data_IF_337334827052
#
_entry.id   IF_337334827052
#
_cell.length_a   1.000
_cell.length_b   1.000
_cell.length_c   1.000
_cell.angle_alpha   90.00
_cell.angle_beta   90.00
_cell.angle_gamma   90.00
#
_symmetry.space_group_name_H-M   'P 1'
#
loop_
_entity.id
_entity.type
_entity.pdbx_description
1 polymer ?
#
# COMPACT_ATOMS: atom_id res chain seq x y z
N UNK A 1 -62.13 -30.24 57.29
CA UNK A 1 -61.82 -29.92 55.96
C UNK A 1 -60.38 -31.42 56.10
N UNK A 2 -60.35 -32.54 55.06
CA UNK A 2 -59.71 -33.18 54.92
C UNK A 2 -58.73 -32.82 53.50
N UNK A 3 -57.73 -32.16 53.53
CA UNK A 3 -56.29 -31.93 52.76
C UNK A 3 -56.23 -33.43 52.02
N UNK A 4 -56.39 -33.79 50.88
CA UNK A 4 -56.16 -35.05 50.16
C UNK A 4 -54.79 -34.62 49.67
N UNK A 5 -53.84 -35.20 50.24
CA UNK A 5 -52.34 -35.86 49.33
C UNK A 5 -52.39 -35.99 48.20
N UNK A 6 -51.90 -35.74 46.90
CA UNK A 6 -51.97 -35.85 45.91
C UNK A 6 -50.39 -36.39 46.12
N UNK A 7 -50.62 -37.57 46.17
CA UNK A 7 -48.99 -38.04 46.02
C UNK A 7 -48.94 -39.09 44.57
N UNK A 8 -47.73 -38.02 43.95
CA UNK A 8 -47.58 -38.84 43.10
C UNK A 8 -46.58 -39.76 42.85
N UNK A 9 -47.40 -41.02 42.41
CA UNK A 9 -46.11 -42.35 42.36
C UNK A 9 -45.21 -42.37 41.38
N UNK A 10 -44.07 -42.10 41.62
CA UNK A 10 -43.19 -42.10 40.60
C UNK A 10 -43.07 -43.82 40.75
N UNK A 11 -42.99 -44.52 39.68
CA UNK A 11 -42.94 -45.70 39.75
C UNK A 11 -41.20 -45.78 39.86
N UNK A 12 -41.29 -46.99 40.54
CA UNK A 12 -39.07 -47.00 40.35
C UNK A 12 -38.51 -47.17 39.07
N UNK A 13 -39.44 -47.81 37.86
CA UNK A 13 -39.03 -47.67 36.99
C UNK A 13 -38.90 -46.47 36.09
N UNK A 14 -39.43 -45.36 36.28
CA UNK A 14 -39.28 -43.45 35.66
C UNK A 14 -38.18 -42.86 36.59
N UNK A 15 -37.76 -43.48 38.45
CA UNK A 15 -36.74 -43.51 39.14
C UNK A 15 -35.54 -43.38 37.75
N UNK A 16 -35.57 -44.80 37.69
CA UNK A 16 -34.18 -45.90 36.83
C UNK A 16 -34.31 -45.08 35.80
N UNK A 17 -35.18 -44.80 34.99
CA UNK A 17 -35.06 -44.45 33.51
C UNK A 17 -34.45 -42.87 33.84
N UNK A 18 -34.40 -42.28 34.50
CA UNK A 18 -34.23 -40.69 34.82
C UNK A 18 -32.86 -40.50 35.43
N UNK A 19 -32.28 -41.64 36.33
CA UNK A 19 -30.84 -41.84 36.58
C UNK A 19 -30.11 -42.36 35.71
N UNK A 20 -30.45 -43.50 35.06
CA UNK A 20 -29.51 -43.50 33.66
C UNK A 20 -29.67 -42.96 32.64
N UNK A 21 -30.71 -41.98 32.13
CA UNK A 21 -30.48 -40.90 31.39
C UNK A 21 -29.97 -39.67 31.56
N UNK A 22 -30.38 -39.39 32.85
CA UNK A 22 -29.36 -38.06 33.30
C UNK A 22 -27.60 -38.65 33.78
N UNK A 23 -27.21 -39.33 34.33
CA UNK A 23 -25.97 -39.64 34.64
C UNK A 23 -25.47 -40.23 33.32
N UNK A 24 -26.39 -40.87 32.31
CA UNK A 24 -25.54 -41.02 31.37
C UNK A 24 -25.69 -39.91 29.95
N UNK A 25 -25.84 -39.16 30.30
CA UNK A 25 -26.08 -37.58 29.56
C UNK A 25 -24.94 -36.61 30.14
N UNK A 26 -25.04 -36.92 31.36
CA UNK A 26 -23.38 -35.94 32.15
C UNK A 26 -22.34 -36.85 31.49
N UNK A 27 -22.22 -37.66 31.25
CA UNK A 27 -20.87 -38.58 31.07
C UNK A 27 -20.84 -38.13 29.59
N UNK A 28 -21.94 -38.71 29.34
CA UNK A 28 -21.90 -38.29 27.69
C UNK A 28 -21.05 -36.51 27.24
N UNK A 29 -21.70 -35.73 27.77
CA UNK A 29 -21.50 -34.37 27.53
C UNK A 29 -19.63 -33.97 28.11
N UNK A 30 -19.20 -34.91 29.53
CA UNK A 30 -17.80 -34.64 29.90
C UNK A 30 -17.06 -34.80 28.98
N UNK A 31 -17.24 -36.43 28.61
CA UNK A 31 -16.59 -37.21 27.23
C UNK A 31 -16.63 -36.00 26.36
N UNK A 32 -17.43 -35.93 25.74
CA UNK A 32 -17.68 -34.60 24.35
C UNK A 32 -16.79 -33.73 24.71
N UNK A 33 -16.74 -32.72 25.86
CA UNK A 33 -15.45 -31.65 26.29
C UNK A 33 -14.10 -32.34 26.21
N UNK A 34 -14.07 -33.64 27.17
CA UNK A 34 -12.57 -33.79 27.02
C UNK A 34 -11.93 -34.77 25.61
N UNK A 35 -13.11 -35.19 25.06
CA UNK A 35 -12.32 -35.45 23.32
C UNK A 35 -12.19 -34.20 22.59
N UNK A 36 -13.01 -32.82 22.64
CA UNK A 36 -12.84 -31.65 22.30
C UNK A 36 -11.41 -31.04 22.70
N UNK A 37 -11.39 -31.31 23.75
CA UNK A 37 -10.20 -30.32 24.55
C UNK A 37 -8.98 -31.29 23.89
N UNK A 38 -9.02 -32.69 24.12
CA UNK A 38 -7.39 -33.23 23.15
C UNK A 38 -7.43 -33.22 21.62
N UNK A 39 -8.53 -32.72 21.39
CA UNK A 39 -8.22 -32.71 19.53
C UNK A 39 -7.82 -31.08 19.62
N UNK A 40 -8.09 -30.01 20.96
CA UNK A 40 -7.73 -28.74 20.44
C UNK A 40 -6.09 -29.11 20.50
N UNK A 41 -5.64 -29.64 22.06
CA UNK A 41 -4.45 -29.71 22.26
C UNK A 41 -3.34 -30.91 21.18
N UNK A 42 -4.08 -31.51 20.65
CA UNK A 42 -3.41 -32.20 19.93
C UNK A 42 -3.11 -31.62 18.68
N UNK A 43 -3.97 -30.59 18.39
CA UNK A 43 -3.84 -29.49 16.87
C UNK A 43 -2.57 -28.15 17.50
N UNK A 44 -2.89 -28.13 19.01
CA UNK A 44 -1.77 -26.98 19.44
C UNK A 44 -0.20 -27.96 19.70
N UNK A 45 -0.21 -29.10 19.78
CA UNK A 45 0.75 -29.46 20.14
C UNK A 45 1.56 -30.47 18.53
N UNK A 46 1.00 -30.09 17.52
CA UNK A 46 1.46 -30.43 16.72
C UNK A 46 2.30 -29.05 15.50
N UNK A 47 1.93 -28.22 16.19
CA UNK A 47 1.87 -26.53 15.18
C UNK A 47 2.97 -25.41 15.76
N UNK A 48 3.67 -25.04 15.40
CA UNK A 48 4.53 -23.89 16.14
C UNK A 48 3.83 -23.18 16.60
N UNK A 49 3.74 -23.06 17.91
CA UNK A 49 2.90 -21.52 18.65
C UNK A 49 4.49 -20.24 18.59
N UNK A 50 3.86 -18.99 18.39
CA UNK A 50 4.34 -18.00 18.75
C UNK A 50 4.20 -17.84 20.42
N UNK A 51 5.17 -17.50 21.60
CA UNK A 51 5.02 -16.90 22.90
C UNK A 51 6.01 -15.73 22.74
N UNK A 52 5.45 -14.98 23.88
CA UNK A 52 6.21 -14.18 24.70
C UNK A 52 7.17 -14.28 25.74
N UNK A 53 7.56 -13.44 26.01
CA UNK A 53 8.89 -13.54 26.69
C UNK A 53 8.22 -13.88 28.35
N UNK A 54 7.04 -13.95 28.77
CA UNK A 54 6.18 -13.83 30.02
C UNK A 54 5.56 -15.25 29.75
N UNK A 55 5.84 -15.97 28.72
CA UNK A 55 5.27 -17.50 28.21
C UNK A 55 3.88 -16.98 27.77
N UNK A 56 3.41 -16.53 27.27
CA UNK A 56 1.99 -15.63 26.98
C UNK A 56 2.18 -16.33 25.86
N UNK A 57 1.06 -17.20 24.91
CA UNK A 57 0.92 -17.61 23.90
C UNK A 57 0.41 -16.70 23.09
N UNK A 58 0.63 -15.92 21.85
CA UNK A 58 0.51 -15.08 21.30
C UNK A 58 -0.87 -15.48 19.79
N UNK A 59 0.09 -17.22 19.27
CA UNK A 59 -1.09 -17.56 18.21
C UNK A 59 0.07 -18.41 17.31
N UNK A 60 -0.69 -19.38 16.68
CA UNK A 60 0.08 -20.11 16.30
C UNK A 60 0.35 -20.12 14.30
N UNK A 61 1.66 -20.04 14.27
CA UNK A 61 2.23 -19.70 13.02
C UNK A 61 1.71 -20.60 12.03
N UNK A 62 1.22 -19.95 11.06
CA UNK A 62 0.27 -19.75 10.06
C UNK A 62 1.84 -20.74 8.55
N UNK A 63 2.74 -19.42 8.66
CA UNK A 63 3.96 -19.74 7.69
C UNK A 63 5.10 -19.16 8.08
N UNK A 64 5.94 -18.39 7.58
CA UNK A 64 6.80 -18.17 7.72
C UNK A 64 7.16 -16.31 6.75
N UNK A 65 8.10 -15.45 7.13
CA UNK A 65 8.05 -14.36 5.71
C UNK A 65 9.35 -14.53 5.01
N UNK A 66 9.96 -13.65 4.53
CA UNK A 66 11.11 -13.92 3.50
C UNK A 66 12.37 -13.75 4.35
N UNK A 67 12.46 -13.83 5.64
CA UNK A 67 12.83 -13.66 6.78
C UNK A 67 13.18 -14.26 7.73
N UNK A 68 12.30 -15.16 7.80
CA UNK A 68 12.01 -16.53 8.51
C UNK A 68 11.60 -15.92 9.96
N UNK A 69 10.91 -15.00 9.81
CA UNK A 69 9.76 -14.33 10.96
C UNK A 69 8.48 -15.30 10.88
N UNK A 70 8.40 -15.83 11.89
CA UNK A 70 6.87 -16.70 12.00
C UNK A 70 5.59 -15.34 11.91
N UNK A 71 4.42 -15.69 10.92
CA UNK A 71 3.11 -15.20 10.69
C UNK A 71 2.13 -15.55 11.56
N UNK A 72 1.59 -14.99 12.35
CA UNK A 72 0.08 -15.33 12.94
C UNK A 72 -0.93 -14.53 12.21
N UNK A 73 -2.33 -15.02 12.03
CA UNK A 73 -3.59 -14.25 11.92
C UNK A 73 -3.79 -13.68 13.67
N UNK A 74 -3.93 -12.15 13.23
CA UNK A 74 -4.54 -11.18 14.67
C UNK A 74 -6.19 -10.72 13.30
N UNK A 75 -6.67 -10.97 14.92
CA UNK A 75 -8.23 -10.60 14.50
C UNK A 75 -8.56 -9.48 15.56
N UNK A 76 -8.99 -8.86 14.12
CA UNK A 76 -9.58 -7.04 14.84
C UNK A 76 -10.91 -7.20 15.09
N UNK A 77 -11.47 -7.00 16.64
CA UNK A 77 -12.21 -7.29 16.96
C UNK A 77 -13.09 -6.19 17.30
N UNK A 78 -12.53 -4.84 16.96
CA UNK A 78 -13.36 -3.64 17.57
C UNK A 78 -14.19 -3.04 16.68
N UNK A 79 -14.79 -3.05 15.55
CA UNK A 79 -15.75 -3.43 14.60
C UNK A 79 -16.51 -4.00 14.80
N UNK A 80 -17.71 -3.91 13.85
CA UNK A 80 -18.98 -5.07 14.06
C UNK A 80 -18.85 -6.17 12.70
N UNK A 81 -18.31 -6.07 11.79
CA UNK A 81 -17.28 -7.45 11.75
C UNK A 81 -15.99 -7.37 11.70
N UNK A 82 -15.15 -8.87 12.04
CA UNK A 82 -14.48 -9.42 12.71
C UNK A 82 -12.93 -9.34 11.19
N UNK A 83 -12.48 -8.01 10.86
CA UNK A 83 -11.54 -8.46 10.30
C UNK A 83 -9.84 -9.32 10.69
N UNK A 84 -9.08 -9.89 9.47
CA UNK A 84 -8.47 -10.30 9.87
C UNK A 84 -6.70 -9.74 9.27
N UNK A 85 -5.43 -10.05 10.06
CA UNK A 85 -4.76 -9.30 9.44
C UNK A 85 -3.42 -10.16 9.41
N UNK A 86 -2.22 -10.52 8.41
CA UNK A 86 -1.40 -11.29 9.00
C UNK A 86 0.08 -10.08 9.69
N UNK A 87 0.20 -10.83 10.70
CA UNK A 87 1.47 -10.07 11.65
C UNK A 87 2.79 -10.65 11.58
N UNK A 88 4.05 -10.53 11.50
CA UNK A 88 4.98 -11.21 11.51
C UNK A 88 5.56 -10.38 12.99
N UNK A 89 5.96 -12.00 13.82
CA UNK A 89 6.75 -11.81 14.63
C UNK A 89 8.08 -12.05 14.56
N UNK A 90 8.93 -10.58 15.26
CA UNK A 90 10.36 -10.79 15.15
C UNK A 90 10.84 -10.94 16.99
N UNK A 91 12.11 -11.02 16.96
CA UNK A 91 12.62 -10.98 18.23
C UNK A 91 12.07 -9.97 19.35
N UNK A 92 12.11 -8.89 18.90
CA UNK A 92 12.47 -7.49 19.31
C UNK A 92 10.68 -6.84 19.26
N UNK A 93 10.06 -7.43 17.97
CA UNK A 93 8.82 -6.51 17.26
C UNK A 93 8.00 -7.14 16.88
N UNK A 94 6.81 -7.07 16.28
CA UNK A 94 5.75 -6.21 15.31
C UNK A 94 5.85 -6.20 13.85
N UNK A 95 5.49 -7.17 12.96
CA UNK A 95 6.00 -6.33 11.42
C UNK A 95 4.87 -6.89 10.51
N UNK A 96 4.60 -5.76 9.30
CA UNK A 96 3.35 -5.65 8.48
C UNK A 96 4.44 -5.86 6.61
N UNK A 97 3.66 -6.11 5.72
CA UNK A 97 4.31 -5.82 4.38
C UNK A 97 4.19 -4.38 4.47
N UNK A 98 2.47 -4.22 4.53
CA UNK A 98 2.50 -2.66 4.56
C UNK A 98 3.24 -1.61 5.01
N UNK A 99 3.58 -0.57 4.97
CA UNK A 99 4.16 0.66 5.20
C UNK A 99 3.34 1.64 5.89
N UNK A 100 3.87 2.31 6.94
CA UNK A 100 2.97 3.85 7.08
C UNK A 100 3.68 4.75 6.87
N UNK A 101 3.14 5.61 6.39
CA UNK A 101 3.66 7.16 5.76
C UNK A 101 3.18 8.24 6.72
N UNK A 102 3.96 9.24 6.86
CA UNK A 102 4.10 9.77 7.65
C UNK A 102 4.08 11.77 7.29
N UNK A 103 3.43 12.60 7.69
CA UNK A 103 4.11 14.01 6.97
C UNK A 103 5.04 14.86 7.95
N UNK A 104 5.52 14.10 9.07
CA UNK A 104 6.99 14.40 9.55
C UNK A 104 8.02 13.36 9.72
N UNK A 105 9.22 14.05 9.58
CA UNK A 105 10.29 13.49 9.83
C UNK A 105 10.36 12.63 10.92
N UNK A 106 10.90 11.19 10.73
CA UNK A 106 11.04 10.43 12.07
C UNK A 106 9.92 9.69 12.20
N UNK A 107 9.13 9.72 11.67
CA UNK A 107 7.77 8.72 11.07
C UNK A 107 6.95 9.26 12.72
N UNK A 108 6.96 10.25 12.83
CA UNK A 108 6.19 11.37 13.38
C UNK A 108 5.23 11.92 13.00
N UNK A 109 3.96 12.16 13.76
CA UNK A 109 2.95 13.05 13.14
C UNK A 109 1.68 12.55 12.69
N UNK A 110 1.08 12.51 11.73
CA UNK A 110 -0.11 12.11 11.62
C UNK A 110 -0.03 10.90 10.42
N UNK A 111 -0.55 9.59 10.82
CA UNK A 111 0.14 8.08 9.92
C UNK A 111 -0.99 8.29 9.26
N UNK A 112 -0.33 7.59 8.09
CA UNK A 112 -1.42 7.47 6.63
C UNK A 112 -0.92 5.73 6.35
N UNK A 113 -1.77 5.69 5.78
CA UNK A 113 -1.30 3.51 5.18
C UNK A 113 -1.92 4.23 3.68
N UNK A 114 -1.28 3.47 2.89
CA UNK A 114 -1.42 3.36 1.21
C UNK A 114 -2.91 2.50 1.18
N UNK A 115 -3.34 2.64 -0.18
CA UNK A 115 -4.79 2.23 0.19
C UNK A 115 -4.70 0.60 -0.37
N UNK A 116 -5.21 -0.28 -1.34
CA UNK A 116 -5.14 -1.57 -1.77
C UNK A 116 -4.26 -1.83 -2.74
N UNK A 117 -3.14 -2.93 -1.97
CA UNK A 117 -1.91 -2.69 -2.93
C UNK A 117 -2.15 -2.68 -4.62
N UNK A 118 -1.66 -1.96 -5.63
CA UNK A 118 -1.90 -2.59 -6.94
C UNK A 118 -0.41 -2.68 -7.42
N UNK A 119 -0.32 -4.01 -8.05
CA UNK A 119 0.45 -4.73 -8.73
C UNK A 119 1.73 -4.20 -9.89
N UNK A 120 0.95 -2.85 -9.81
CA UNK A 120 1.70 -2.50 -10.93
C UNK A 120 2.58 -1.33 -10.35
N UNK A 121 1.73 -0.63 -9.11
CA UNK A 121 2.87 0.32 -8.33
C UNK A 121 3.63 -0.43 -7.16
N UNK A 122 3.30 -1.32 -6.44
CA UNK A 122 3.43 -1.62 -5.52
C UNK A 122 4.16 -2.99 -5.11
N UNK A 123 4.37 -3.32 -6.66
CA UNK A 123 5.14 -4.97 -6.71
C UNK A 123 6.45 -4.87 -6.88
N UNK A 124 7.41 -3.62 -6.77
CA UNK A 124 8.49 -3.19 -6.01
C UNK A 124 8.72 -2.83 -4.90
N UNK A 125 9.76 -4.10 -4.60
CA UNK A 125 10.31 -3.83 -3.24
C UNK A 125 11.56 -3.10 -3.29
N UNK A 126 11.94 -2.59 -2.01
CA UNK A 126 13.04 -1.33 -1.75
C UNK A 126 14.21 -2.00 -2.45
N UNK A 127 14.68 -2.66 -3.11
CA UNK A 127 15.25 -3.05 -3.93
C UNK A 127 14.91 -2.97 -5.20
N UNK A 128 13.65 -2.20 -5.76
CA UNK A 128 13.03 -1.87 -7.39
C UNK A 128 13.20 -3.54 -7.67
N UNK A 129 13.37 -4.51 -6.75
CA UNK A 129 12.81 -5.51 -7.93
C UNK A 129 11.37 -5.93 -7.81
N UNK A 130 10.87 -6.48 -8.81
CA UNK A 130 9.29 -6.50 -9.41
C UNK A 130 8.82 -8.02 -8.78
N UNK A 131 7.38 -7.96 -7.85
CA UNK A 131 7.52 -9.04 -6.81
C UNK A 131 7.70 -9.24 -5.74
N UNK A 132 8.53 -8.09 -5.68
CA UNK A 132 8.97 -8.44 -3.85
C UNK A 132 8.82 -6.89 -2.89
N UNK A 133 7.35 -6.09 -3.56
CA UNK A 133 6.75 -5.06 -3.14
C UNK A 133 5.87 -5.48 -2.03
N UNK A 134 5.25 -4.20 -1.33
CA UNK A 134 4.36 -4.25 -0.37
C UNK A 134 3.01 -4.72 -0.72
N UNK A 135 2.60 -5.70 -1.26
CA UNK A 135 1.44 -6.69 -1.80
C UNK A 135 0.98 -7.17 -0.99
N UNK A 136 -0.38 -6.44 -0.21
CA UNK A 136 -0.84 -7.62 0.45
C UNK A 136 -2.59 -7.71 0.19
N UNK A 137 -2.64 -8.64 -0.35
CA UNK A 137 -3.41 -9.62 -1.18
C UNK A 137 -5.06 -10.02 -0.55
N UNK A 138 -4.61 -10.15 0.99
CA UNK A 138 -5.26 -10.81 2.36
C UNK A 138 -6.27 -9.86 2.12
N UNK A 139 -5.73 -8.40 2.49
CA UNK A 139 -6.72 -7.24 2.66
C UNK A 139 -8.18 -6.86 1.49
N UNK A 140 -7.13 -7.17 0.62
CA UNK A 140 -7.62 -7.10 -0.93
C UNK A 140 -9.44 -7.90 -1.04
N UNK A 141 -8.96 -9.06 -0.51
CA UNK A 141 -9.89 -10.58 -0.70
C UNK A 141 -11.06 -10.29 0.49
N UNK A 142 -10.51 -9.49 1.45
CA UNK A 142 -11.44 -9.31 2.92
C UNK A 142 -12.81 -8.35 2.04
N UNK A 143 -12.27 -7.09 1.20
CA UNK A 143 -12.88 -5.94 0.52
C UNK A 143 -13.18 -5.40 2.67
N UNK A 144 -12.13 -5.51 3.19
CA UNK A 144 -12.07 -4.66 4.65
C UNK A 144 -11.02 -3.60 4.45
N UNK A 145 -10.23 -3.25 6.05
CA UNK A 145 -9.48 -2.06 5.60
C UNK A 145 -8.11 -2.65 5.67
N UNK A 146 -7.20 -1.60 5.14
CA UNK A 146 -5.50 -2.16 5.43
C UNK A 146 -5.34 -2.23 6.81
N UNK A 147 -4.01 -2.92 7.04
CA UNK A 147 -3.70 -2.99 8.17
C UNK A 147 -2.16 -2.93 7.79
N UNK A 148 -1.18 -2.30 8.92
CA UNK A 148 0.51 -1.98 8.98
C UNK A 148 0.85 -1.77 10.37
N UNK A 149 1.64 -1.96 10.56
CA UNK A 149 2.88 -1.87 11.92
C UNK A 149 3.56 -0.52 11.97
N UNK A 150 2.72 1.09 12.61
CA UNK A 150 3.76 2.01 12.58
C UNK A 150 4.55 1.94 13.74
N UNK A 151 4.72 3.31 13.56
CA UNK A 151 5.77 3.24 14.70
C UNK A 151 5.17 4.27 16.02
N UNK A 152 5.88 3.63 17.35
CA UNK A 152 4.97 4.10 18.64
C UNK A 152 6.16 4.44 19.91
N UNK A 153 7.80 4.86 18.69
CA UNK A 153 8.10 5.66 19.55
C UNK A 153 9.19 4.83 20.62
N UNK A 154 8.62 3.68 21.31
CA UNK A 154 9.28 1.98 21.62
C UNK A 154 8.94 1.13 20.92
N UNK A 155 9.78 0.25 20.93
CA UNK A 155 9.89 -0.84 19.97
C UNK A 155 9.10 -2.34 20.53
N UNK A 156 7.49 -1.74 20.17
CA UNK A 156 6.76 -2.96 19.93
C UNK A 156 6.33 -2.44 18.56
N UNK A 157 5.97 -1.37 17.85
CA UNK A 157 5.24 -1.08 16.77
C UNK A 157 3.79 -1.33 17.13
N UNK A 158 3.12 -0.31 16.24
CA UNK A 158 1.82 0.07 16.93
C UNK A 158 0.61 -0.57 15.63
N UNK A 159 -0.12 -1.35 16.00
CA UNK A 159 -1.02 -1.69 14.44
C UNK A 159 -1.91 -0.73 14.56
N UNK A 160 -1.91 -0.48 13.32
CA UNK A 160 -2.90 0.65 12.82
C UNK A 160 -3.44 0.12 11.57
N UNK A 161 -4.88 0.73 11.22
CA UNK A 161 -6.09 0.42 9.96
C UNK A 161 -6.30 1.60 9.63
N UNK A 162 -6.49 1.27 8.72
CA UNK A 162 -7.03 2.54 7.13
C UNK A 162 -8.02 2.61 7.70
N UNK A 163 -8.76 4.17 7.58
CA UNK A 163 -9.76 4.75 7.78
C UNK A 163 -10.53 4.76 6.44
N UNK A 164 -11.50 5.30 6.00
CA UNK A 164 -12.80 5.71 4.99
C UNK A 164 -12.31 7.20 4.55
N UNK A 165 -11.57 7.67 5.44
CA UNK A 165 -10.98 9.26 4.78
C UNK A 165 -9.70 9.16 4.59
N UNK A 166 -9.41 10.39 3.47
CA UNK A 166 -8.16 10.41 2.93
C UNK A 166 -7.49 11.27 4.11
N UNK A 167 -6.19 10.49 3.69
CA UNK A 167 -4.58 10.87 4.46
C UNK A 167 -4.97 12.63 4.74
N UNK A 168 -4.42 13.02 5.69
CA UNK A 168 -4.79 14.93 6.25
C UNK A 168 -3.78 15.29 5.22
N UNK A 169 -2.61 14.58 4.72
CA UNK A 169 -1.56 15.51 4.51
C UNK A 169 -1.61 15.31 2.73
N UNK A 170 -1.10 15.78 2.04
CA UNK A 170 -0.86 15.89 0.21
C UNK A 170 0.80 14.81 0.48
N UNK A 171 0.56 14.27 -1.02
CA UNK A 171 1.28 13.33 -0.97
C UNK A 171 2.73 13.99 -1.12
N UNK A 172 3.18 15.09 -1.37
CA UNK A 172 4.25 15.98 -1.39
C UNK A 172 4.67 16.47 0.47
N UNK A 173 3.96 15.98 0.91
CA UNK A 173 3.93 16.56 2.66
C UNK A 173 4.50 15.48 2.88
N UNK A 174 4.37 14.31 2.47
CA UNK A 174 4.89 12.97 3.01
C UNK A 174 6.47 12.91 3.51
N UNK A 175 6.99 13.21 4.20
CA UNK A 175 8.88 13.36 4.88
C UNK A 175 9.17 12.15 5.14
N UNK A 176 8.60 10.77 5.75
CA UNK A 176 9.13 9.77 6.04
C UNK A 176 8.37 8.76 6.10
N UNK A 177 8.98 7.41 5.96
CA UNK A 177 7.90 5.92 6.22
C UNK A 177 8.50 4.56 7.10
N UNK A 178 7.63 4.06 7.85
CA UNK A 178 8.00 3.14 8.43
C UNK A 178 7.92 2.03 8.07
N UNK A 179 9.00 1.05 7.50
CA UNK A 179 8.98 -0.35 6.66
C UNK A 179 9.50 -1.21 7.74
N UNK A 180 8.52 -1.94 8.63
CA UNK A 180 8.58 -2.69 10.10
C UNK A 180 9.41 -3.84 9.47
N UNK A 181 9.35 -4.48 7.80
CA UNK A 181 10.14 -5.75 7.47
C UNK A 181 11.45 -5.55 7.80
N UNK A 182 12.31 -3.94 7.82
CA UNK A 182 13.44 -3.87 7.47
C UNK A 182 14.43 -4.11 8.49
N UNK A 183 15.31 -5.17 7.64
CA UNK A 183 16.27 -5.86 9.05
C UNK A 183 17.89 -6.06 8.76
N UNK A 184 18.04 -5.48 9.70
CA UNK A 184 19.37 -4.88 10.05
C UNK A 184 20.65 -3.83 9.33
N UNK A 185 19.91 -2.56 9.16
CA UNK A 185 20.72 -1.60 8.92
C UNK A 185 19.53 -0.01 9.53
N UNK A 186 19.58 0.03 10.57
CA UNK A 186 19.26 1.27 10.95
C UNK A 186 17.89 1.50 11.64
N UNK A 187 17.14 2.34 11.73
CA UNK A 187 15.67 2.64 12.39
C UNK A 187 15.07 2.11 11.49
N UNK A 188 13.73 1.29 11.29
CA UNK A 188 12.75 1.17 10.29
C UNK A 188 12.23 2.16 9.65
N UNK A 189 12.05 3.59 10.33
CA UNK A 189 11.84 5.19 9.84
C UNK A 189 12.99 4.86 8.68
N UNK A 190 12.25 5.88 7.88
CA UNK A 190 13.38 6.21 6.62
C UNK A 190 12.75 7.71 6.05
N UNK A 191 13.43 8.37 5.78
CA UNK A 191 13.05 9.37 4.82
C UNK A 191 12.40 8.99 4.06
N UNK A 192 11.43 9.74 3.35
CA UNK A 192 10.75 9.46 1.90
C UNK A 192 10.36 10.58 1.02
N UNK A 193 10.40 10.87 0.03
CA UNK A 193 9.83 11.58 -0.75
C UNK A 193 9.61 10.74 -2.28
N UNK A 194 8.77 11.65 -3.07
CA UNK A 194 8.08 10.63 -4.20
C UNK A 194 8.89 10.79 -5.25
N UNK A 195 9.37 9.92 -5.83
CA UNK A 195 10.29 9.82 -7.23
C UNK A 195 9.63 10.43 -7.92
N UNK A 196 10.35 11.69 -8.39
CA UNK A 196 9.64 12.23 -9.91
C UNK A 196 10.36 12.01 -10.70
N UNK A 197 9.91 11.80 -11.94
CA UNK A 197 10.34 10.85 -13.37
C UNK A 197 9.66 12.34 -14.79
N UNK A 198 10.38 12.83 -15.30
CA UNK A 198 10.40 13.66 -16.35
C UNK A 198 9.61 13.12 -17.12
N UNK A 199 8.27 13.40 -17.71
CA UNK A 199 6.96 13.26 -18.39
C UNK A 199 7.66 12.78 -20.04
N UNK A 200 7.59 12.15 -20.64
CA UNK A 200 7.63 12.18 -22.48
C UNK A 200 7.16 13.55 -23.09
N UNK A 201 7.41 14.61 -23.42
CA UNK A 201 7.07 14.91 -23.74
C UNK A 201 7.09 15.26 -25.51
N UNK A 202 7.75 14.07 -26.26
CA UNK A 202 8.13 13.96 -27.83
C UNK A 202 7.16 13.93 -28.79
N UNK A 203 5.87 13.49 -28.08
CA UNK A 203 4.71 13.67 -28.58
C UNK A 203 3.84 14.54 -28.56
N UNK A 204 3.97 15.78 -27.57
CA UNK A 204 3.11 16.71 -27.33
C UNK A 204 2.71 17.52 -28.17
N UNK A 205 3.52 17.94 -29.07
CA UNK A 205 3.21 19.00 -30.15
C UNK A 205 3.26 18.56 -31.57
N UNK A 206 2.52 19.23 -32.26
CA UNK A 206 2.31 19.34 -33.64
C UNK A 206 2.54 20.32 -34.35
N UNK A 207 3.15 20.85 -34.69
CA UNK A 207 3.54 22.84 -35.27
C UNK A 207 3.04 22.57 -36.93
N UNK A 208 2.71 23.80 -37.12
CA UNK A 208 2.23 23.61 -38.50
C UNK A 208 3.19 25.41 -38.76
N UNK A 209 4.11 25.66 -39.29
CA UNK A 209 4.42 27.43 -39.43
C UNK A 209 3.70 27.44 -40.38
N UNK A 210 2.52 28.15 -40.67
CA UNK A 210 1.81 29.50 -41.67
C UNK A 210 2.71 29.95 -42.52
N UNK A 211 3.28 29.84 -43.94
CA UNK A 211 3.41 30.05 -44.96
C UNK A 211 2.76 31.97 -45.05
N UNK A 212 3.41 32.85 -45.54
CA UNK A 212 3.00 33.65 -45.87
C UNK A 212 1.81 33.49 -47.79
N UNK A 213 0.88 33.46 -47.52
CA UNK A 213 -0.31 33.03 -48.29
C UNK A 213 -0.60 33.79 -49.84
N UNK A 214 0.29 35.12 -49.51
CA UNK A 214 0.16 36.03 -50.57
C UNK A 214 1.56 36.26 -50.99
N UNK A 215 2.70 35.47 -50.38
CA UNK A 215 3.83 35.28 -51.03
C UNK A 215 4.28 34.12 -52.15
N UNK A 216 3.27 32.83 -51.70
CA UNK A 216 3.09 31.76 -52.32
C UNK A 216 4.53 30.54 -51.76
N UNK A 217 4.50 31.10 -50.59
CA UNK A 217 4.97 30.01 -49.74
C UNK A 217 4.57 28.97 -49.18
N UNK A 218 4.58 28.15 -49.42
CA UNK A 218 3.85 26.52 -48.80
C UNK A 218 3.78 26.44 -47.11
N UNK A 219 3.06 26.37 -46.74
CA UNK A 219 2.85 25.86 -45.30
C UNK A 219 3.91 24.55 -44.83
N UNK A 220 4.93 24.35 -43.67
CA UNK A 220 5.81 23.80 -43.42
C UNK A 220 5.18 22.65 -42.06
N UNK A 221 4.87 22.00 -42.10
CA UNK A 221 4.63 21.06 -41.09
C UNK A 221 5.96 20.16 -40.01
N UNK A 222 6.30 20.59 -39.27
CA UNK A 222 7.19 20.12 -38.29
C UNK A 222 5.82 19.35 -37.29
N UNK A 223 5.80 18.06 -37.65
CA UNK A 223 5.33 17.34 -36.41
C UNK A 223 5.89 16.60 -35.48
N UNK A 224 5.94 16.73 -34.02
CA UNK A 224 6.35 15.35 -33.26
C UNK A 224 5.45 14.78 -32.63
N UNK A 225 3.84 15.24 -33.28
CA UNK A 225 2.48 14.68 -32.51
C UNK A 225 2.57 12.81 -32.80
N UNK A 226 2.40 12.87 -31.67
CA UNK A 226 2.23 11.16 -32.34
C UNK A 226 0.64 10.84 -31.38
N UNK A 227 0.44 9.99 -32.17
CA UNK A 227 -1.32 9.15 -31.73
C UNK A 227 -1.03 8.33 -30.69
N UNK A 228 -0.03 7.61 -30.15
CA UNK A 228 0.29 6.82 -29.03
C UNK A 228 1.58 6.77 -28.43
N UNK A 229 1.51 6.95 -27.11
CA UNK A 229 2.94 6.88 -26.21
C UNK A 229 3.85 5.30 -26.81
N UNK A 230 5.33 5.94 -26.43
CA UNK A 230 6.50 4.74 -26.84
C UNK A 230 5.80 3.27 -25.67
N UNK A 231 6.84 2.92 -26.47
CA UNK A 231 6.59 1.34 -25.27
C UNK A 231 7.17 1.57 -24.27
N UNK A 232 6.21 1.28 -23.09
CA UNK A 232 6.61 1.50 -21.77
C UNK A 232 6.72 2.89 -20.67
N UNK A 233 5.49 3.36 -21.83
CA UNK A 233 5.05 4.60 -21.44
C UNK A 233 3.02 4.41 -21.46
N UNK A 234 2.25 5.35 -21.22
CA UNK A 234 1.05 5.57 -20.44
C UNK A 234 0.62 7.23 -20.78
N UNK A 235 -0.43 6.95 -22.00
CA UNK A 235 -1.24 8.23 -22.04
C UNK A 235 -1.79 9.00 -20.77
N UNK A 236 -1.76 10.16 -20.89
CA UNK A 236 -2.46 10.88 -19.49
C UNK A 236 -3.30 11.71 -20.13
N UNK A 237 -3.81 11.63 -21.19
CA UNK A 237 -5.12 12.25 -21.95
C UNK A 237 -6.29 12.84 -20.77
N UNK A 238 -6.35 11.95 -19.81
CA UNK A 238 -7.82 11.87 -18.96
C UNK A 238 -6.96 13.41 -17.75
N UNK A 239 -5.98 13.58 -17.88
CA UNK A 239 -5.77 14.55 -16.47
C UNK A 239 -5.47 15.89 -17.57
N UNK A 240 -4.72 15.16 -18.86
CA UNK A 240 -4.75 16.52 -19.92
C UNK A 240 -6.16 17.43 -20.28
N UNK A 241 -7.18 16.71 -20.80
CA UNK A 241 -8.48 17.01 -21.04
C UNK A 241 -9.22 17.90 -19.89
N UNK A 242 -8.72 17.52 -18.62
CA UNK A 242 -9.41 18.68 -17.66
C UNK A 242 -9.18 19.72 -17.63
N UNK A 243 -7.35 20.34 -17.94
CA UNK A 243 -6.55 21.32 -17.92
C UNK A 243 -6.73 21.81 -19.85
N UNK A 244 -6.95 21.40 -20.54
CA UNK A 244 -6.79 21.51 -21.71
C UNK A 244 -7.12 22.84 -22.10
N UNK A 245 -8.60 23.46 -21.96
CA UNK A 245 -9.35 24.73 -22.23
C UNK A 245 -8.48 26.02 -21.48
N UNK A 246 -7.48 25.57 -20.58
CA UNK A 246 -6.79 26.86 -19.53
C UNK A 246 -5.92 26.72 -20.06
N UNK A 247 -5.01 25.77 -20.86
CA UNK A 247 -3.61 25.30 -21.42
C UNK A 247 -4.15 26.17 -22.55
N UNK A 248 -4.80 26.12 -23.51
CA UNK A 248 -5.02 26.24 -24.93
C UNK A 248 -5.17 28.02 -24.49
N UNK A 249 -5.61 28.49 -23.61
CA UNK A 249 -5.81 30.28 -23.66
C UNK A 249 -4.72 30.58 -23.90
N UNK A 250 -3.96 29.75 -22.65
CA UNK A 250 -2.70 30.79 -21.80
C UNK A 250 -1.50 30.27 -23.28
N UNK A 251 -1.60 29.63 -23.67
CA UNK A 251 -1.06 29.22 -25.18
C UNK A 251 -1.13 30.10 -26.21
N UNK A 252 -2.40 30.01 -26.34
CA UNK A 252 -2.83 31.25 -27.46
C UNK A 252 -1.90 32.82 -27.00
N UNK A 253 -2.15 33.14 -25.88
CA UNK A 253 -1.80 35.04 -25.76
C UNK A 253 -0.45 34.61 -25.30
N UNK A 254 0.37 33.32 -25.35
CA UNK A 254 1.62 33.48 -25.66
C UNK A 254 2.24 33.41 -26.92
N UNK A 255 1.88 32.63 -27.37
CA UNK A 255 2.22 32.87 -28.80
C UNK A 255 1.90 33.56 -29.88
N UNK A 256 0.55 34.21 -29.68
CA UNK A 256 0.64 35.98 -29.60
C UNK A 256 1.22 37.01 -29.31
N UNK A 257 1.86 37.19 -28.03
CA UNK A 257 2.73 37.93 -27.43
C UNK A 257 4.16 38.03 -28.00
N UNK A 258 4.51 36.43 -28.14
CA UNK A 258 5.66 36.43 -28.55
C UNK A 258 6.31 36.69 -30.36
N UNK A 259 4.93 36.53 -30.98
CA UNK A 259 4.76 37.16 -32.49
C UNK A 259 4.57 38.75 -32.84
N UNK A 260 3.71 39.17 -31.36
CA UNK A 260 4.24 40.35 -31.45
C UNK A 260 5.39 40.92 -31.21
N UNK A 261 6.47 40.49 -30.82
CA UNK A 261 7.59 41.32 -30.29
C UNK A 261 8.71 40.57 -31.14
N UNK A 262 8.13 39.38 -31.83
CA UNK A 262 8.84 39.11 -33.76
C UNK A 262 9.69 37.86 -33.18
N UNK A 263 9.61 37.15 -32.07
CA UNK A 263 10.35 36.75 -31.63
C UNK A 263 10.28 34.76 -32.40
N UNK A 264 8.45 34.89 -32.70
CA UNK A 264 8.59 33.45 -34.21
C UNK A 264 7.30 34.21 -34.80
N UNK A 265 7.04 33.19 -36.05
CA UNK A 265 6.05 34.02 -37.11
C UNK A 265 4.60 33.21 -36.49
N UNK A 266 3.76 33.55 -37.42
CA UNK A 266 2.68 32.89 -37.61
C UNK A 266 2.62 31.48 -37.08
N UNK A 267 2.05 31.11 -36.40
CA UNK A 267 2.16 29.48 -36.16
C UNK A 267 0.71 29.15 -35.24
N UNK A 268 0.35 27.22 -36.30
CA UNK A 268 -0.92 26.55 -35.85
C UNK A 268 -0.14 25.94 -35.17
N UNK A 269 -0.75 25.80 -33.49
CA UNK A 269 -0.09 24.12 -32.86
C UNK A 269 -1.64 23.20 -32.96
N UNK A 270 -1.43 22.33 -32.78
CA UNK A 270 -1.81 21.28 -32.28
C UNK A 270 -1.61 20.31 -31.71
N UNK A 271 -2.14 20.12 -30.11
CA UNK A 271 -1.86 19.03 -29.38
C UNK A 271 -1.85 18.08 -29.33
N UNK A 272 -0.88 16.88 -28.89
CA UNK A 272 -0.63 15.65 -28.95
C UNK A 272 -0.50 15.30 -27.66
N UNK A 273 -0.30 13.54 -27.72
CA UNK A 273 0.02 13.24 -25.89
C UNK A 273 0.84 13.37 -24.91
N UNK A 274 0.38 13.72 -23.84
CA UNK A 274 1.69 13.76 -22.88
C UNK A 274 1.96 12.04 -22.61
N UNK A 275 3.35 11.24 -22.11
CA UNK A 275 3.58 10.32 -22.12
C UNK A 275 4.39 10.06 -20.28
N UNK A 276 3.92 9.32 -19.71
CA UNK A 276 4.55 9.00 -18.06
C UNK A 276 4.40 7.21 -18.27
N UNK A 277 5.66 7.33 -17.53
CA UNK A 277 5.90 5.70 -17.45
C UNK A 277 4.88 4.97 -17.30
N UNK A 278 4.81 3.84 -17.58
CA UNK A 278 3.76 2.86 -17.02
C UNK A 278 4.30 2.87 -15.06
N UNK A 279 2.72 3.01 -14.68
CA UNK A 279 2.66 2.89 -13.11
C UNK A 279 2.37 4.05 -12.39
N UNK A 280 3.09 5.25 -13.43
CA UNK A 280 3.02 6.40 -13.22
C UNK A 280 2.22 7.48 -12.98
N UNK A 281 1.93 8.76 -12.85
CA UNK A 281 0.74 9.58 -13.51
C UNK A 281 1.04 11.09 -13.23
N UNK A 282 1.48 12.22 -14.26
CA UNK A 282 1.28 13.36 -14.35
C UNK A 282 1.15 14.24 -12.66
N UNK A 283 2.17 14.52 -12.55
CA UNK A 283 1.56 15.42 -11.47
C UNK A 283 0.81 16.88 -11.47
N UNK A 284 -0.14 17.04 -10.58
CA UNK A 284 -0.97 17.81 -10.44
C UNK A 284 -1.09 18.63 -9.31
N UNK A 285 0.17 19.85 -9.84
CA UNK A 285 0.46 20.74 -8.88
C UNK A 285 -0.41 21.69 -9.23
N UNK A 286 -0.32 22.93 -8.05
CA UNK A 286 -1.11 24.10 -8.21
C UNK A 286 -1.15 24.68 -9.76
N UNK A 287 0.37 24.59 -10.32
CA UNK A 287 0.89 25.42 -11.32
C UNK A 287 1.04 24.57 -12.72
N UNK A 288 0.23 23.58 -12.79
CA UNK A 288 0.67 22.78 -13.79
C UNK A 288 -0.18 23.24 -15.26
N UNK A 289 -1.15 24.16 -15.45
CA UNK A 289 -1.54 24.61 -15.97
C UNK A 289 0.23 25.18 -16.97
N UNK A 290 0.61 26.18 -16.33
CA UNK A 290 1.86 27.23 -16.50
C UNK A 290 2.86 26.17 -17.39
N UNK A 291 3.34 25.32 -16.28
CA UNK A 291 4.35 24.25 -16.63
C UNK A 291 4.02 23.24 -17.80
N UNK A 292 2.86 23.46 -17.94
CA UNK A 292 2.34 22.97 -19.46
C UNK A 292 2.58 23.43 -20.57
N UNK A 293 1.88 24.28 -20.52
CA UNK A 293 2.37 25.66 -21.44
C UNK A 293 4.00 26.24 -21.51
N UNK A 294 4.72 25.84 -20.76
CA UNK A 294 6.21 26.29 -20.80
C UNK A 294 6.34 24.64 -21.59
N UNK A 295 6.35 23.92 -21.15
CA UNK A 295 6.25 22.48 -21.70
C UNK A 295 6.28 22.29 -23.38
N UNK A 296 5.17 22.72 -23.66
CA UNK A 296 4.25 23.01 -24.97
C UNK A 296 5.79 23.52 -26.07
N UNK A 297 6.01 24.84 -25.07
CA UNK A 297 6.84 26.03 -25.53
C UNK A 297 8.08 25.48 -25.86
N UNK A 298 8.87 25.06 -25.29
CA UNK A 298 10.09 24.10 -25.01
C UNK A 298 9.97 23.57 -26.49
N UNK A 299 8.89 22.29 -26.50
CA UNK A 299 9.17 21.43 -28.00
C UNK A 299 8.79 22.43 -29.63
N UNK A 300 8.03 23.01 -29.10
CA UNK A 300 7.46 24.50 -30.30
C UNK A 300 9.11 24.91 -30.43
N UNK A 301 9.72 25.43 -30.04
CA UNK A 301 11.25 26.29 -30.11
C UNK A 301 12.14 25.33 -29.82
N UNK A 302 12.12 24.15 -30.01
CA UNK A 302 13.18 22.99 -30.28
C UNK A 302 13.22 22.51 -32.00
N UNK A 303 11.97 22.36 -31.99
CA UNK A 303 11.04 22.42 -33.62
C UNK A 303 11.43 23.11 -34.49
N UNK A 304 11.56 24.75 -33.99
CA UNK A 304 11.54 25.86 -34.84
C UNK A 304 13.29 26.27 -34.76
N UNK A 305 13.86 25.36 -33.98
CA UNK A 305 15.62 25.21 -33.58
C UNK A 305 15.79 26.89 -33.27
N UNK A 306 15.16 27.40 -32.28
CA UNK A 306 15.24 28.54 -31.46
C UNK A 306 15.57 27.69 -30.08
N UNK A 307 16.48 28.26 -29.14
CA UNK A 307 16.95 28.38 -27.35
C UNK A 307 16.17 29.08 -27.18
N UNK A 308 14.72 28.19 -26.46
CA UNK A 308 14.19 29.24 -25.22
C UNK A 308 14.48 29.44 -24.35
N UNK A 309 15.48 28.85 -23.54
CA UNK A 309 16.07 29.16 -22.54
C UNK A 309 17.35 30.01 -21.93
N UNK A 310 17.69 29.90 -23.71
CA UNK A 310 18.93 31.34 -24.04
C UNK A 310 18.69 32.77 -24.48
N UNK A 311 17.14 32.47 -24.50
CA UNK A 311 16.64 34.06 -25.04
C UNK A 311 16.07 35.02 -23.55
N UNK A 312 16.56 35.56 -23.35
CA UNK A 312 16.15 36.64 -22.76
C UNK A 312 15.10 37.24 -22.97
N UNK A 313 14.84 37.79 -23.43
CA UNK A 313 13.10 38.09 -24.33
C UNK A 313 12.14 37.40 -24.27
N UNK A 314 12.37 35.76 -24.66
CA UNK A 314 10.98 35.33 -24.73
C UNK A 314 10.99 34.92 -23.05
N UNK A 315 12.07 34.80 -22.15
CA UNK A 315 12.03 34.59 -20.64
C UNK A 315 11.41 35.62 -20.07
N UNK A 316 11.86 37.02 -20.54
CA UNK A 316 11.30 38.45 -20.16
C UNK A 316 9.70 38.62 -20.25
N UNK A 317 9.29 37.90 -21.54
CA UNK A 317 8.05 37.87 -22.68
C UNK A 317 7.31 36.84 -21.39
N UNK A 318 7.78 35.41 -21.19
CA UNK A 318 7.12 34.47 -20.34
C UNK A 318 6.57 34.83 -18.80
N UNK A 319 7.59 35.78 -18.39
CA UNK A 319 7.38 35.70 -17.10
C UNK A 319 6.16 36.91 -16.52
N UNK A 320 6.28 37.88 -17.66
CA UNK A 320 5.29 38.67 -17.68
C UNK A 320 3.49 38.21 -18.00
N UNK A 321 3.37 36.66 -18.41
CA UNK A 321 2.31 36.25 -18.57
C UNK A 321 2.25 35.30 -17.27
N UNK A 322 3.09 35.29 -16.53
CA UNK A 322 3.06 34.64 -14.98
C UNK A 322 3.47 32.73 -15.69
N UNK A 323 4.32 32.45 -16.71
CA UNK A 323 4.62 31.35 -17.00
C UNK A 323 6.01 31.42 -16.63
N UNK A 324 6.68 30.48 -15.82
CA UNK A 324 7.91 29.81 -15.29
C UNK A 324 8.27 29.06 -15.93
N UNK A 325 9.67 28.72 -15.87
CA UNK A 325 10.29 27.30 -16.61
C UNK A 325 10.14 26.56 -15.66
N UNK A 326 9.63 25.64 -15.97
CA UNK A 326 9.17 24.33 -15.29
C UNK A 326 9.07 22.83 -15.84
N UNK A 327 8.96 21.14 -15.17
CA UNK A 327 9.27 20.31 -16.10
C UNK A 327 8.20 19.49 -15.50
N UNK A 328 7.53 19.36 -16.70
CA UNK A 328 6.53 18.29 -16.49
C UNK A 328 7.08 16.78 -15.66
N UNK A 329 6.62 16.72 -14.34
CA UNK A 329 7.18 15.51 -13.78
C UNK A 329 5.93 14.20 -13.97
N UNK A 330 6.41 12.77 -13.73
CA UNK A 330 5.39 11.61 -13.88
C UNK A 330 5.32 11.75 -12.22
N UNK A 331 4.64 10.91 -11.12
CA UNK A 331 4.65 11.01 -9.87
C UNK A 331 4.34 9.44 -9.69
N UNK A 332 5.01 8.33 -8.90
CA UNK A 332 3.79 7.04 -8.25
C UNK A 332 2.75 7.65 -7.58
N UNK A 333 1.45 7.49 -8.07
CA UNK A 333 0.70 7.31 -7.70
C UNK A 333 0.48 7.04 -5.92
N UNK A 334 -0.07 7.71 -4.59
CA UNK A 334 0.19 7.31 -3.50
C UNK A 334 -1.42 7.40 -3.05
N UNK A 335 -2.02 6.63 -3.24
CA UNK A 335 -3.24 6.41 -2.89
C UNK A 335 -3.52 6.70 -0.90
N UNK A 336 -3.24 7.46 -0.60
CA UNK A 336 -2.99 7.38 0.78
C UNK A 336 -4.39 7.70 2.12
N UNK A 337 -4.76 6.86 2.78
CA UNK A 337 -5.77 6.73 3.50
C UNK A 337 -5.36 7.14 5.01
N UNK A 338 -5.90 8.14 5.76
CA UNK A 338 -6.14 8.47 7.36
C UNK A 338 -5.86 7.46 8.17
N UNK A 339 -4.50 6.38 9.14
CA UNK A 339 -4.65 5.80 9.52
C UNK A 339 -4.79 5.99 11.57
N UNK A 340 -5.48 4.93 11.60
CA UNK A 340 -6.42 4.85 13.35
C UNK A 340 -5.33 3.81 13.86
N UNK A 341 -5.91 3.28 15.16
CA UNK A 341 -4.93 2.68 16.00
C UNK A 341 -5.95 1.75 16.40
N UNK A 342 -5.48 0.23 16.24
CA UNK A 342 -6.58 -0.79 16.56
C UNK A 342 -5.84 -1.04 18.47
N UNK A 343 -7.39 -0.76 19.23
CA UNK A 343 -7.14 -1.01 20.35
C UNK A 343 -7.65 -2.58 20.52
N UNK A 344 -7.24 -3.06 21.96
CA UNK A 344 -7.75 -4.50 22.57
C UNK A 344 -9.55 -4.00 22.69
N UNK A 345 -10.28 -5.16 22.50
CA UNK A 345 -11.77 -4.19 22.47
C UNK A 345 -12.40 -3.84 23.81
N UNK A 346 -12.75 -3.03 23.14
CA UNK A 346 -13.99 -2.72 24.73
C UNK A 346 -12.80 -1.45 25.96
N UNK A 347 -11.35 -1.17 25.14
CA UNK A 347 -10.77 -0.50 26.23
C UNK A 347 -9.99 0.75 25.05
N UNK A 348 -9.30 1.54 25.41
CA UNK A 348 -8.28 2.33 24.66
C UNK A 348 -6.99 2.00 24.97
N UNK A 349 -6.80 0.59 25.15
CA UNK A 349 -5.62 0.44 25.20
C UNK A 349 -4.58 0.09 23.86
N UNK A 350 -3.96 0.30 22.99
CA UNK A 350 -3.18 -0.60 21.86
C UNK A 350 -2.95 -1.78 21.61
N UNK A 351 -3.56 -2.61 20.64
CA UNK A 351 -3.11 -3.70 20.74
C UNK A 351 -1.74 -3.87 20.38
N UNK A 352 -1.33 -5.04 21.48
CA UNK A 352 -0.10 -5.77 21.41
C UNK A 352 0.88 -4.93 22.71
N UNK A 353 0.11 -3.79 23.15
CA UNK A 353 0.90 -2.73 24.26
C UNK A 353 1.42 -4.06 25.78
N UNK A 354 0.53 -4.95 25.85
CA UNK A 354 0.59 -5.71 26.84
C UNK A 354 1.83 -7.14 26.48
N UNK A 355 2.28 -7.43 25.41
CA UNK A 355 3.41 -8.49 25.34
C UNK A 355 4.26 -7.91 25.34
N UNK A 356 5.48 -8.67 25.81
CA UNK A 356 6.93 -8.60 26.37
C UNK A 356 7.89 -9.39 25.10
N UNK A 357 8.56 -8.78 24.23
CA UNK A 357 9.87 -9.04 24.10
C UNK A 357 11.26 -9.68 25.01
N UNK A 358 11.79 -10.65 24.70
CA UNK A 358 12.18 -11.36 23.30
C UNK A 358 10.77 -12.21 22.82
N UNK A 359 10.56 -12.33 21.77
CA UNK A 359 9.24 -13.48 21.25
C UNK A 359 10.32 -14.49 20.74
N UNK A 360 9.23 -15.93 20.59
CA UNK A 360 9.97 -16.91 20.64
C UNK A 360 8.60 -18.11 20.08
N UNK A 361 9.31 -19.09 19.30
CA UNK A 361 8.61 -19.99 18.20
C UNK A 361 8.96 -21.11 19.28
N UNK A 362 7.63 -21.60 20.27
CA UNK A 362 7.51 -22.81 20.83
C UNK A 362 7.49 -24.37 19.66
N UNK A 363 8.43 -25.43 19.49
CA UNK A 363 8.32 -26.10 18.48
C UNK A 363 6.86 -27.42 19.14
N UNK A 364 6.05 -28.03 18.68
CA UNK A 364 5.75 -28.86 19.31
C UNK A 364 6.57 -30.24 19.31
N UNK A 365 6.41 -30.38 20.70
CA UNK A 365 6.66 -31.36 21.91
C UNK A 365 6.35 -32.79 21.21
N UNK A 366 7.33 -33.42 20.45
CA UNK A 366 7.41 -34.66 20.04
C UNK A 366 7.35 -35.05 21.11
N UNK A 367 6.26 -36.09 21.56
CA UNK A 367 6.46 -37.27 23.13
C UNK A 367 7.43 -37.42 23.09
N UNK A 368 8.36 -37.04 23.98
CA UNK A 368 9.21 -36.93 24.35
C UNK A 368 10.07 -38.74 24.92
N UNK A 369 10.25 -39.29 24.15
CA UNK A 369 11.63 -40.32 24.02
C UNK A 369 12.21 -40.01 22.98
N UNK A 370 13.65 -39.45 23.08
CA UNK A 370 15.13 -39.72 23.89
C UNK A 370 15.07 -39.05 24.35
N UNK A 371 16.17 -39.52 25.25
CA UNK A 371 17.58 -38.27 25.97
C UNK A 371 18.80 -38.87 25.17
N UNK A 372 18.63 -37.44 24.04
CA UNK A 372 20.19 -37.25 23.60
C UNK A 372 20.06 -35.81 23.24
N UNK A 373 20.80 -34.61 23.25
CA UNK A 373 21.07 -33.96 22.77
C UNK A 373 21.53 -33.43 21.06
N UNK A 374 20.83 -34.54 20.54
CA UNK A 374 21.21 -34.61 18.97
C UNK A 374 20.81 -33.81 17.90
N UNK A 375 21.06 -32.64 17.48
CA UNK A 375 20.63 -31.77 16.02
C UNK A 375 20.05 -32.99 15.26
N UNK A 376 18.95 -33.21 14.68
CA UNK A 376 18.28 -34.38 13.49
C UNK A 376 18.03 -33.00 11.94
N UNK A 377 19.22 -33.50 11.47
CA UNK A 377 18.89 -33.27 10.35
C UNK A 377 17.65 -33.93 9.71
N UNK A 378 16.59 -33.19 8.57
CA UNK A 378 16.18 -34.13 7.93
C UNK A 378 16.49 -33.72 6.30
N UNK A 379 16.58 -35.15 5.73
CA UNK A 379 17.51 -35.05 4.70
C UNK A 379 15.83 -34.85 3.63
N UNK A 380 16.53 -33.69 2.63
CA UNK A 380 15.23 -33.39 1.57
C UNK A 380 15.40 -35.03 0.99
N UNK A 381 13.38 -34.93 0.73
CA UNK A 381 13.62 -36.37 0.07
C UNK A 381 13.20 -35.88 -1.14
N UNK A 382 14.72 -36.44 -1.70
CA UNK A 382 15.40 -36.29 -2.79
C UNK A 382 13.84 -36.76 -4.08
N UNK A 383 14.03 -35.90 -4.93
CA UNK A 383 13.36 -36.65 -6.40
C UNK A 383 13.83 -37.76 -6.74
N UNK A 384 13.40 -39.06 -6.97
CA UNK A 384 14.34 -39.88 -7.65
C UNK A 384 14.08 -41.16 -6.97
N UNK A 385 13.31 -42.22 -7.10
CA UNK A 385 13.22 -43.53 -7.79
C UNK A 385 12.10 -43.60 -8.00
N UNK A 386 12.31 -44.07 -9.80
CA UNK A 386 11.27 -44.79 -10.28
C UNK A 386 11.64 -46.05 -9.66
N UNK A 387 9.82 -46.81 -9.86
CA UNK A 387 9.94 -48.38 -10.12
C UNK A 387 8.42 -48.11 -10.11
#
# INVERSE_FOLDING_TARGET
MKKRERGFVLTIELILIITILVIGSFAGIVMVRDALFKRYMSKVDTQATVVDANNTPLGIAVGFDEHQAPLIFYFDREGEQAYRTLIGIRDDRFTSREAVYYNAPNCQGDPCIKGLSDETSDSRGTGQLTATGNVSYLNALQGGPNYAIGFSGDVKGQLLRSTALACPAEDEDIQSRYVSQKVVAGTPCEPFSLELVPADSSCLVGLTALGDSLLGTADVELSAACSDCPSGYESQNDIMDNYLPAVELLLSTALDSLQLVGVIGAVDVTLGEICCPVGTKLEEDENIVETLVFTILEVIFDLLGIDLIGNQLVIDTLALLGIEPGITNCQTPLTLFAAETVNTPGTTTPAFSLLQPPFRVTLPQAVASFSDNGWQSVSPTGEGSRL
#
